data_IF_284736255927
#
_entry.id   IF_284736255927
#
_cell.length_a   1.000
_cell.length_b   1.000
_cell.length_c   1.000
_cell.angle_alpha   90.00
_cell.angle_beta   90.00
_cell.angle_gamma   90.00
#
_symmetry.space_group_name_H-M   'P 1'
#
loop_
_entity.id
_entity.type
_entity.pdbx_description
1 polymer ?
#
# COMPACT_ATOMS: atom_id res chain seq x y z
N UNK A 1 3.19 -8.44 -35.39
CA UNK A 1 4.19 -8.63 -34.57
C UNK A 1 4.90 -7.17 -34.56
N UNK A 2 5.46 -7.03 -32.87
CA UNK A 2 5.45 -5.91 -32.56
C UNK A 2 5.57 -5.84 -30.93
N UNK A 3 6.87 -6.67 -30.62
CA UNK A 3 7.73 -6.79 -29.17
C UNK A 3 8.01 -5.68 -28.78
N UNK A 4 7.16 -5.20 -27.74
CA UNK A 4 7.94 -3.88 -26.87
C UNK A 4 7.18 -3.71 -25.81
N UNK A 5 7.74 -4.68 -24.62
CA UNK A 5 7.12 -4.51 -23.22
C UNK A 5 8.06 -5.30 -22.22
N UNK A 6 9.02 -6.54 -22.83
CA UNK A 6 10.10 -6.89 -22.13
C UNK A 6 11.03 -6.32 -21.58
N UNK A 7 11.60 -5.35 -22.00
CA UNK A 7 12.99 -4.48 -21.70
C UNK A 7 13.21 -4.07 -20.04
N UNK A 8 12.13 -3.50 -19.56
CA UNK A 8 12.06 -2.78 -18.10
C UNK A 8 11.84 -3.94 -17.08
N UNK A 9 10.85 -5.44 -17.73
CA UNK A 9 10.74 -6.27 -16.56
C UNK A 9 11.43 -7.10 -16.74
N UNK A 10 12.26 -7.41 -17.59
CA UNK A 10 13.45 -8.64 -17.66
C UNK A 10 14.30 -7.56 -16.79
N UNK A 11 14.69 -6.39 -16.84
CA UNK A 11 15.82 -5.66 -16.28
C UNK A 11 15.53 -5.58 -14.93
N UNK A 12 13.95 -5.94 -13.93
CA UNK A 12 13.71 -5.45 -12.83
C UNK A 12 14.15 -6.96 -12.17
N UNK A 13 13.39 -7.86 -12.91
CA UNK A 13 13.32 -9.42 -12.56
C UNK A 13 14.78 -10.07 -12.09
N UNK A 14 15.40 -9.47 -13.34
CA UNK A 14 16.55 -9.97 -13.39
C UNK A 14 17.68 -9.09 -12.59
N UNK A 15 17.31 -7.63 -12.26
CA UNK A 15 18.04 -7.63 -10.88
C UNK A 15 17.80 -8.18 -9.68
N UNK A 16 16.32 -8.56 -9.36
CA UNK A 16 16.08 -8.91 -8.38
C UNK A 16 16.69 -10.31 -8.45
N UNK A 17 17.20 -11.31 -9.52
CA UNK A 17 17.66 -12.45 -9.08
C UNK A 17 18.98 -12.18 -9.56
N UNK A 18 19.61 -10.89 -9.97
CA UNK A 18 20.98 -10.80 -9.81
C UNK A 18 21.15 -10.29 -8.44
N UNK A 19 20.70 -9.89 -7.76
CA UNK A 19 20.22 -8.93 -6.55
C UNK A 19 20.52 -10.59 -5.42
N UNK A 20 19.66 -11.42 -5.94
CA UNK A 20 19.28 -12.46 -5.09
C UNK A 20 20.64 -13.56 -5.42
N UNK A 21 21.25 -13.98 -6.72
CA UNK A 21 22.30 -14.05 -7.29
C UNK A 21 23.71 -13.51 -6.01
N UNK A 22 23.52 -12.45 -6.19
CA UNK A 22 25.27 -11.82 -5.73
C UNK A 22 24.74 -11.65 -4.18
N UNK A 23 23.08 -12.27 -3.79
CA UNK A 23 23.53 -12.49 -1.88
C UNK A 23 23.23 -13.90 -1.85
N UNK A 24 23.18 -14.91 -2.96
CA UNK A 24 23.17 -16.38 -2.96
C UNK A 24 24.26 -17.13 -2.63
N UNK A 25 24.49 -17.58 -1.18
CA UNK A 25 25.63 -18.04 -1.02
C UNK A 25 25.08 -19.49 -1.09
N UNK A 26 25.86 -20.11 -2.18
CA UNK A 26 25.27 -21.72 -2.25
C UNK A 26 25.73 -22.22 -0.93
N UNK A 27 24.77 -23.57 -0.64
CA UNK A 27 25.56 -24.72 -0.08
C UNK A 27 27.32 -25.09 -0.37
N UNK A 28 27.93 -24.40 -0.33
CA UNK A 28 29.37 -25.02 -0.54
C UNK A 28 29.77 -26.95 -0.67
N UNK A 29 30.43 -27.50 -1.75
CA UNK A 29 30.62 -28.71 -1.88
C UNK A 29 31.71 -28.87 -0.42
N UNK A 30 31.35 -30.36 -0.24
CA UNK A 30 31.81 -30.49 0.85
C UNK A 30 33.36 -29.73 1.15
N UNK A 31 34.05 -29.08 1.98
CA UNK A 31 35.21 -28.87 2.27
C UNK A 31 36.35 -29.79 2.22
N UNK A 32 37.48 -29.93 1.48
CA UNK A 32 38.21 -31.47 1.58
C UNK A 32 39.11 -30.99 2.41
N UNK A 33 39.20 -30.66 3.64
CA UNK A 33 40.01 -30.47 4.85
C UNK A 33 39.48 -30.39 6.26
N UNK A 34 38.26 -31.07 5.90
CA UNK A 34 38.20 -31.34 7.28
C UNK A 34 37.45 -29.83 8.29
N UNK A 35 37.50 -28.81 7.96
CA UNK A 35 37.29 -27.16 8.26
C UNK A 35 36.13 -27.20 7.80
N UNK A 36 35.43 -26.50 8.66
CA UNK A 36 34.07 -26.37 8.58
C UNK A 36 33.66 -24.70 8.46
N UNK A 37 33.18 -24.33 7.50
CA UNK A 37 33.00 -23.07 7.24
C UNK A 37 30.98 -22.45 7.12
N UNK A 38 31.08 -21.03 7.85
CA UNK A 38 29.93 -20.23 8.37
C UNK A 38 29.82 -18.46 7.35
N UNK A 39 28.88 -19.00 6.70
CA UNK A 39 28.33 -17.83 5.66
C UNK A 39 27.05 -17.25 6.06
N UNK A 40 26.93 -16.04 6.54
CA UNK A 40 25.07 -15.16 6.60
C UNK A 40 24.97 -14.24 5.64
N UNK A 41 24.10 -14.44 4.90
CA UNK A 41 23.43 -13.07 4.04
C UNK A 41 22.48 -12.48 4.53
N UNK A 42 22.32 -11.41 4.97
CA UNK A 42 21.05 -10.62 5.29
C UNK A 42 20.83 -9.93 4.24
N UNK A 43 18.98 -10.14 3.96
CA UNK A 43 18.73 -9.07 2.66
C UNK A 43 17.22 -8.59 2.75
N UNK A 44 16.92 -7.84 2.00
CA UNK A 44 15.62 -7.81 2.24
C UNK A 44 14.91 -8.02 1.61
N UNK A 45 13.41 -8.52 1.88
CA UNK A 45 12.64 -10.00 1.81
C UNK A 45 12.05 -9.22 0.52
N UNK A 46 11.62 -7.91 0.38
CA UNK A 46 11.04 -7.74 -0.89
C UNK A 46 12.25 -7.61 -2.25
N UNK A 47 12.97 -6.95 -2.50
CA UNK A 47 13.54 -6.60 -3.39
C UNK A 47 15.33 -8.05 -3.35
N UNK A 48 15.33 -8.78 -2.51
CA UNK A 48 16.79 -9.69 -2.51
C UNK A 48 17.46 -8.99 -1.81
N UNK A 49 17.73 -7.10 -2.24
CA UNK A 49 19.13 -6.74 -1.52
C UNK A 49 19.88 -6.99 -0.86
N UNK A 50 21.31 -7.35 -0.56
CA UNK A 50 22.05 -7.27 0.94
C UNK A 50 21.55 -6.05 1.62
N UNK A 51 21.37 -6.33 2.86
CA UNK A 51 21.04 -5.00 3.81
C UNK A 51 22.36 -5.01 4.81
N UNK A 52 23.14 -4.36 5.06
CA UNK A 52 24.22 -3.78 5.15
C UNK A 52 24.34 -3.02 6.98
N UNK A 53 25.38 -2.81 7.15
CA UNK A 53 26.06 -2.63 8.62
C UNK A 53 24.73 -3.36 9.80
N UNK A 54 24.30 -4.29 9.55
CA UNK A 54 23.66 -5.27 10.42
C UNK A 54 24.66 -6.09 11.35
N UNK A 55 24.23 -6.12 12.60
CA UNK A 55 25.45 -7.07 13.52
C UNK A 55 24.45 -8.63 13.32
N UNK A 56 25.21 -9.71 12.53
CA UNK A 56 24.88 -11.09 12.99
C UNK A 56 26.10 -11.67 14.21
N UNK A 57 25.49 -12.13 14.96
CA UNK A 57 25.78 -12.99 15.62
C UNK A 57 25.67 -14.61 15.52
N UNK A 58 26.93 -15.48 15.65
CA UNK A 58 26.67 -16.73 15.32
C UNK A 58 27.01 -17.31 16.83
N UNK A 59 26.06 -18.06 17.82
CA UNK A 59 26.23 -18.38 19.00
C UNK A 59 26.31 -20.25 19.25
N UNK A 60 27.00 -20.56 19.19
CA UNK A 60 27.75 -22.14 19.03
C UNK A 60 28.94 -22.06 19.68
N UNK A 61 29.63 -23.53 19.26
CA UNK A 61 30.73 -23.95 19.39
C UNK A 61 31.86 -23.40 19.45
N UNK A 62 32.12 -22.08 18.70
CA UNK A 62 32.71 -21.20 18.38
C UNK A 62 31.62 -19.99 18.31
N UNK A 63 31.43 -18.91 19.44
CA UNK A 63 30.30 -17.71 19.56
C UNK A 63 31.55 -16.66 18.55
N UNK A 64 30.57 -15.67 18.23
CA UNK A 64 31.46 -14.85 16.76
C UNK A 64 30.55 -13.65 16.91
N UNK A 65 31.17 -12.53 16.36
CA UNK A 65 30.00 -11.14 15.57
C UNK A 65 30.51 -10.35 14.78
N UNK A 66 29.45 -10.77 13.68
CA UNK A 66 30.40 -9.69 12.13
C UNK A 66 29.28 -9.06 11.70
N UNK A 67 29.64 -7.87 11.59
CA UNK A 67 28.73 -6.67 10.43
C UNK A 67 28.40 -7.21 8.97
N UNK A 68 27.24 -6.89 8.61
CA UNK A 68 27.16 -7.45 7.30
C UNK A 68 28.34 -6.42 6.27
N UNK A 69 28.67 -6.45 5.41
CA UNK A 69 29.52 -5.86 4.03
C UNK A 69 28.31 -4.99 3.34
N UNK A 70 28.73 -3.90 3.04
CA UNK A 70 28.42 -3.22 1.75
C UNK A 70 28.12 -4.11 0.30
N UNK A 71 26.69 -3.47 0.23
CA UNK A 71 26.37 -3.80 -0.82
C UNK A 71 25.77 -5.78 -1.15
N UNK A 72 26.49 -6.45 -0.71
CA UNK A 72 26.17 -7.83 -0.09
C UNK A 72 25.19 -8.48 1.19
N UNK A 73 25.27 -7.31 1.99
CA UNK A 73 24.57 -8.15 3.38
C UNK A 73 25.42 -8.87 4.01
N UNK A 74 27.20 -9.40 3.33
CA UNK A 74 27.06 -10.76 3.73
C UNK A 74 27.84 -10.44 5.37
N UNK A 75 27.77 -11.04 6.12
CA UNK A 75 28.43 -11.75 7.38
C UNK A 75 29.60 -12.98 7.34
N UNK A 76 30.55 -13.10 6.67
CA UNK A 76 31.34 -13.82 6.48
C UNK A 76 32.47 -14.37 8.00
N UNK A 77 32.02 -15.70 8.33
CA UNK A 77 32.78 -16.01 9.70
C UNK A 77 34.20 -16.73 9.34
N UNK A 78 33.95 -17.29 8.64
CA UNK A 78 35.67 -18.01 8.17
C UNK A 78 35.22 -19.55 8.55
N UNK A 79 36.31 -19.73 9.47
CA UNK A 79 36.43 -21.18 9.66
C UNK A 79 35.94 -21.15 10.77
N UNK A 80 35.14 -22.17 10.82
CA UNK A 80 34.10 -22.78 12.49
C UNK A 80 34.20 -23.90 12.96
N UNK A 81 34.40 -24.29 13.91
CA UNK A 81 33.99 -26.01 14.49
C UNK A 81 32.52 -26.34 14.23
N UNK A 82 32.40 -27.57 14.26
CA UNK A 82 31.62 -28.05 13.53
C UNK A 82 30.63 -28.35 15.10
N UNK A 83 28.81 -28.15 14.53
CA UNK A 83 27.99 -28.16 15.48
C UNK A 83 26.85 -27.66 15.29
N UNK A 84 26.15 -27.21 16.63
CA UNK A 84 24.81 -26.67 16.09
C UNK A 84 24.94 -24.91 16.97
N UNK A 85 24.63 -24.11 16.00
CA UNK A 85 24.80 -22.55 16.16
C UNK A 85 22.93 -22.09 16.08
N UNK A 86 23.25 -20.80 16.89
CA UNK A 86 21.73 -20.32 17.04
C UNK A 86 22.36 -18.80 16.66
N UNK A 87 21.83 -18.53 15.60
CA UNK A 87 21.87 -17.30 14.50
C UNK A 87 20.75 -16.12 15.01
N UNK A 88 21.48 -15.01 15.43
CA UNK A 88 20.48 -14.33 15.69
C UNK A 88 20.75 -12.57 14.99
N UNK A 89 20.33 -12.06 14.49
CA UNK A 89 20.07 -10.98 13.79
C UNK A 89 20.12 -9.89 14.29
N UNK A 90 20.83 -8.49 14.97
CA UNK A 90 20.48 -6.91 15.69
C UNK A 90 20.49 -5.96 14.24
N UNK A 91 19.51 -5.22 14.71
CA UNK A 91 19.12 -4.50 13.91
C UNK A 91 19.90 -3.30 14.78
N UNK A 92 20.41 -2.03 14.18
CA UNK A 92 21.02 -0.84 14.50
C UNK A 92 19.70 -0.13 14.31
N UNK A 93 20.03 0.93 15.56
CA UNK A 93 18.50 2.05 15.39
C UNK A 93 18.63 2.45 14.20
N UNK A 94 19.29 2.57 12.95
CA UNK A 94 18.66 3.18 11.35
C UNK A 94 17.98 2.11 11.09
N UNK A 95 18.36 0.62 11.28
CA UNK A 95 17.72 -0.72 10.47
C UNK A 95 16.55 -1.10 10.87
N UNK A 96 16.50 -0.58 12.56
CA UNK A 96 14.77 -1.09 13.06
C UNK A 96 13.91 0.15 12.74
N UNK A 97 14.06 0.81 12.43
CA UNK A 97 13.07 1.98 11.73
C UNK A 97 12.52 1.23 10.35
N UNK A 98 13.47 0.75 9.29
CA UNK A 98 13.25 0.41 8.16
C UNK A 98 12.55 -1.02 8.24
N UNK A 99 12.93 -2.01 9.08
CA UNK A 99 13.19 -3.33 8.79
C UNK A 99 12.24 -4.22 10.42
N UNK A 100 11.23 -4.85 10.29
CA UNK A 100 11.20 -6.13 10.97
C UNK A 100 12.49 -7.27 11.89
N UNK A 101 12.75 -6.95 12.74
CA UNK A 101 13.58 -7.76 13.52
C UNK A 101 13.16 -9.61 13.48
N UNK A 102 14.08 -9.78 12.56
CA UNK A 102 14.10 -11.06 12.19
C UNK A 102 14.24 -12.34 13.53
N UNK A 103 13.52 -13.50 13.57
CA UNK A 103 13.67 -14.39 14.11
C UNK A 103 14.80 -15.19 14.54
N UNK A 104 15.45 -15.94 16.29
CA UNK A 104 16.24 -16.69 15.24
C UNK A 104 16.16 -17.93 14.83
N UNK A 105 17.54 -18.28 14.39
CA UNK A 105 17.90 -19.65 13.07
C UNK A 105 19.00 -20.53 13.70
N UNK A 106 18.03 -21.30 14.11
CA UNK A 106 19.31 -22.48 14.39
C UNK A 106 19.48 -23.56 13.28
N UNK A 107 20.78 -23.81 12.39
CA UNK A 107 21.32 -25.06 12.18
C UNK A 107 22.34 -25.14 12.41
N UNK A 108 22.87 -26.73 11.97
CA UNK A 108 23.75 -27.25 12.11
C UNK A 108 25.23 -27.57 11.38
N UNK A 109 26.54 -27.42 11.83
CA UNK A 109 27.46 -27.58 10.78
C UNK A 109 27.89 -29.02 10.76
N UNK A 110 27.87 -29.65 9.80
CA UNK A 110 28.78 -31.02 10.01
C UNK A 110 30.24 -30.66 10.15
N UNK A 111 30.88 -31.45 9.93
CA UNK A 111 32.41 -31.34 9.87
C UNK A 111 33.14 -31.66 8.49
N UNK A 112 33.51 -31.02 8.19
CA UNK A 112 33.51 -30.44 7.01
C UNK A 112 32.74 -29.89 6.34
N UNK A 113 31.42 -29.07 6.47
CA UNK A 113 30.89 -28.57 5.29
C UNK A 113 30.92 -26.99 5.46
N UNK A 114 30.41 -25.97 4.40
CA UNK A 114 30.17 -25.16 4.24
C UNK A 114 28.84 -24.64 4.32
N UNK A 115 28.22 -24.29 5.12
CA UNK A 115 27.02 -23.61 5.59
C UNK A 115 26.75 -22.38 4.99
N UNK A 116 25.92 -22.22 4.39
CA UNK A 116 25.53 -20.76 4.12
C UNK A 116 23.65 -20.68 4.29
N UNK A 117 23.69 -19.31 4.99
CA UNK A 117 22.33 -18.91 5.36
C UNK A 117 22.26 -17.66 4.75
N UNK A 118 20.98 -17.62 4.35
CA UNK A 118 20.16 -16.18 4.04
C UNK A 118 19.05 -15.87 5.26
N UNK A 119 19.28 -14.57 5.40
CA UNK A 119 18.13 -14.27 6.56
C UNK A 119 17.16 -13.13 5.88
N UNK A 120 15.86 -12.82 5.65
CA UNK A 120 14.91 -12.17 5.13
C UNK A 120 14.86 -11.20 5.90
N UNK A 121 14.81 -9.59 5.67
CA UNK A 121 14.25 -8.61 6.84
C UNK A 121 13.13 -8.41 5.71
N UNK A 122 11.84 -8.38 6.38
CA UNK A 122 10.62 -7.81 5.85
C UNK A 122 10.80 -6.45 6.56
N UNK A 123 10.90 -5.44 4.92
CA UNK A 123 10.64 -4.17 5.44
C UNK A 123 9.33 -3.50 5.96
N UNK A 124 9.40 -2.49 7.12
CA UNK A 124 8.48 -1.82 7.52
C UNK A 124 7.65 -0.76 6.72
N UNK A 125 6.70 -1.10 6.46
CA UNK A 125 6.31 0.38 5.60
C UNK A 125 5.09 1.41 6.53
N UNK A 126 5.06 2.44 5.82
CA UNK A 126 4.29 3.78 6.87
C UNK A 126 2.82 3.68 6.04
N UNK A 127 2.11 4.55 6.51
CA UNK A 127 0.39 4.40 6.11
C UNK A 127 0.36 6.01 5.86
N UNK A 128 -0.06 6.17 4.15
CA UNK A 128 -0.30 7.77 3.55
C UNK A 128 -1.30 7.32 3.19
N UNK A 129 -2.41 8.23 3.42
CA UNK A 129 -3.93 8.68 2.79
C UNK A 129 -4.09 10.15 2.45
N UNK A 130 -4.72 10.51 0.89
CA UNK A 130 -4.88 11.64 0.88
C UNK A 130 -6.68 11.63 0.79
N UNK A 131 -7.52 12.39 1.22
CA UNK A 131 -8.76 12.20 0.98
C UNK A 131 -9.07 13.49 0.12
N UNK A 132 -9.96 13.50 -0.66
CA UNK A 132 -10.15 14.64 -1.64
C UNK A 132 -11.87 14.76 -2.08
N UNK A 133 -12.15 15.41 -2.61
CA UNK A 133 -13.68 15.73 -2.68
C UNK A 133 -13.45 15.55 -4.40
N UNK A 134 -14.18 15.68 -4.94
CA UNK A 134 -14.78 15.62 -6.28
C UNK A 134 -13.87 16.30 -7.29
N UNK A 135 -13.85 17.08 -6.62
CA UNK A 135 -12.16 18.50 -7.72
C UNK A 135 -11.16 18.07 -7.46
N UNK A 136 -10.99 17.05 -6.24
CA UNK A 136 -9.47 16.20 -5.81
C UNK A 136 -8.79 17.31 -4.99
N UNK A 137 -9.83 18.17 -4.01
CA UNK A 137 -9.25 19.00 -3.43
C UNK A 137 -9.19 18.44 -2.02
N UNK A 138 -8.04 18.27 -0.64
CA UNK A 138 -8.42 17.71 0.29
C UNK A 138 -9.53 17.96 1.04
N UNK A 139 -10.18 17.19 1.68
CA UNK A 139 -10.89 17.00 2.77
C UNK A 139 -10.23 16.90 4.58
N UNK A 140 -10.53 18.42 4.42
CA UNK A 140 -9.89 19.00 6.04
C UNK A 140 -10.58 18.44 7.05
N UNK A 141 -10.16 17.90 8.17
CA UNK A 141 -11.11 17.92 9.27
C UNK A 141 -11.86 16.40 9.94
N UNK A 142 -11.84 15.75 8.61
CA UNK A 142 -12.57 14.48 8.57
C UNK A 142 -12.05 13.65 9.42
N UNK A 143 -12.94 13.29 10.69
CA UNK A 143 -12.63 12.08 11.28
C UNK A 143 -12.25 10.68 10.80
N UNK A 144 -11.47 10.15 11.62
CA UNK A 144 -10.54 8.90 10.97
C UNK A 144 -10.14 7.69 12.00
N UNK A 145 -10.48 6.80 11.85
CA UNK A 145 -9.73 5.66 13.21
C UNK A 145 -9.61 4.31 12.45
N UNK A 146 -8.28 3.89 12.82
CA UNK A 146 -7.21 2.78 12.34
C UNK A 146 -7.88 2.00 13.40
N UNK A 147 -7.71 0.81 13.44
CA UNK A 147 -8.25 -0.64 14.81
C UNK A 147 -7.39 -1.19 14.93
N UNK A 148 -6.07 -1.35 14.29
CA UNK A 148 -4.54 -1.75 14.74
C UNK A 148 -3.25 -0.93 14.05
N UNK A 149 -2.56 -0.65 14.99
CA UNK A 149 -2.57 -0.36 16.48
C UNK A 149 -4.12 1.32 16.24
N UNK A 150 -4.96 0.99 17.37
CA UNK A 150 -5.58 1.79 17.68
C UNK A 150 -5.63 3.05 17.59
N UNK A 151 -5.66 3.68 16.56
CA UNK A 151 -5.49 5.66 16.01
C UNK A 151 -6.60 5.98 15.89
N UNK A 152 -6.34 7.38 16.11
CA UNK A 152 -7.67 8.40 15.52
C UNK A 152 -6.94 9.71 15.60
N UNK A 153 -7.99 10.22 14.81
CA UNK A 153 -7.28 11.99 14.34
C UNK A 153 -8.56 12.57 13.42
N UNK A 154 -7.72 14.11 12.74
CA UNK A 154 -8.30 14.49 11.70
C UNK A 154 -7.56 14.83 10.69
N UNK A 155 -7.74 14.39 9.50
CA UNK A 155 -7.32 15.02 8.57
C UNK A 155 -6.74 16.63 8.27
N UNK A 156 -5.26 16.87 7.94
CA UNK A 156 -5.40 18.05 7.77
C UNK A 156 -6.02 18.86 6.57
N UNK A 157 -5.37 19.68 6.03
CA UNK A 157 -6.30 21.20 4.76
C UNK A 157 -5.99 20.50 3.80
N UNK A 158 -4.96 19.41 3.69
CA UNK A 158 -4.82 18.36 2.21
C UNK A 158 -5.63 17.35 2.26
N UNK A 159 -5.98 16.95 3.69
CA UNK A 159 -6.88 16.16 3.45
C UNK A 159 -5.76 14.66 3.47
N UNK A 160 -4.60 14.60 4.24
CA UNK A 160 -3.37 14.05 4.76
C UNK A 160 -3.83 13.10 5.92
N UNK A 161 -3.87 11.74 5.67
CA UNK A 161 -3.28 11.25 6.89
C UNK A 161 -2.20 10.56 7.17
N UNK A 162 -1.65 10.73 7.67
CA UNK A 162 0.00 9.73 7.85
C UNK A 162 0.20 9.18 9.44
N UNK A 163 0.33 8.07 9.43
CA UNK A 163 0.86 7.16 10.42
C UNK A 163 2.45 6.27 10.31
N UNK A 164 2.88 7.49 11.17
CA UNK A 164 4.24 7.18 11.17
C UNK A 164 4.77 5.41 11.75
N UNK A 165 3.30 4.45 12.20
CA UNK A 165 3.99 3.18 12.38
C UNK A 165 4.22 2.47 11.53
N UNK A 166 5.27 1.40 12.25
CA UNK A 166 5.63 0.33 11.86
C UNK A 166 4.32 -0.64 10.90
N UNK A 167 4.38 -1.31 9.64
CA UNK A 167 2.89 -1.62 9.31
C UNK A 167 3.66 -2.93 9.15
N UNK A 168 3.30 -4.30 9.95
CA UNK A 168 3.69 -5.68 8.96
C UNK A 168 2.67 -5.61 7.76
N UNK A 169 3.21 -6.62 7.05
CA UNK A 169 2.50 -6.79 5.46
C UNK A 169 1.46 -7.92 5.75
N UNK A 170 1.58 -8.79 7.06
CA UNK A 170 0.56 -9.75 6.89
C UNK A 170 -1.00 -9.44 8.04
N UNK A 171 -0.58 -7.74 8.41
CA UNK A 171 -1.46 -6.95 9.33
C UNK A 171 -2.87 -7.11 8.61
N UNK A 172 -3.63 -6.82 8.22
CA UNK A 172 -4.59 -6.24 7.55
C UNK A 172 -5.49 -5.25 8.76
N UNK A 173 -5.82 -4.32 8.49
CA UNK A 173 -6.52 -3.38 9.26
C UNK A 173 -7.44 -2.68 8.77
N UNK A 174 -8.36 -2.20 9.69
CA UNK A 174 -9.54 -1.21 9.22
C UNK A 174 -9.65 0.46 9.17
N UNK A 175 -9.84 0.75 8.35
CA UNK A 175 -9.85 2.26 8.40
C UNK A 175 -11.27 2.90 8.35
N UNK A 176 -11.70 3.65 9.34
CA UNK A 176 -12.76 3.70 9.12
C UNK A 176 -13.07 5.28 9.30
N UNK A 177 -14.16 5.85 8.26
CA UNK A 177 -13.73 7.37 7.60
C UNK A 177 -15.26 7.92 8.24
N UNK A 178 -15.24 9.15 9.17
CA UNK A 178 -16.81 9.64 8.91
C UNK A 178 -16.96 11.01 8.15
N UNK A 179 -17.49 10.75 7.10
CA UNK A 179 -17.13 12.12 6.27
C UNK A 179 -18.98 12.88 6.73
N UNK A 180 -18.26 14.37 6.65
CA UNK A 180 -18.88 15.82 6.93
C UNK A 180 -20.31 15.39 6.04
N UNK A 181 -21.66 15.62 6.86
CA UNK A 181 -22.71 15.73 6.37
C UNK A 181 -22.87 16.26 5.03
N UNK A 182 -23.50 16.38 3.55
CA UNK A 182 -23.49 17.19 2.83
C UNK A 182 -24.11 18.58 3.03
N UNK A 183 -23.82 19.74 2.79
CA UNK A 183 -24.19 20.61 3.08
C UNK A 183 -25.89 20.97 2.63
N UNK A 184 -26.32 21.40 3.79
CA UNK A 184 -27.89 21.64 3.58
C UNK A 184 -27.91 22.19 2.58
N UNK A 185 -29.56 22.14 1.73
CA UNK A 185 -29.55 22.57 0.68
C UNK A 185 -30.38 23.93 0.76
N UNK A 186 -29.91 24.94 -0.06
CA UNK A 186 -30.50 26.36 0.07
C UNK A 186 -31.85 26.26 0.55
N UNK A 187 -32.20 26.96 1.58
CA UNK A 187 -33.61 27.28 1.90
C UNK A 187 -34.46 27.82 0.85
N UNK A 188 -35.91 27.07 0.61
CA UNK A 188 -36.84 27.54 -0.51
C UNK A 188 -36.95 29.18 0.11
N UNK A 189 -37.20 29.99 -1.52
CA UNK A 189 -37.91 31.15 -0.79
C UNK A 189 -38.83 31.53 -0.16
N UNK A 190 -38.89 32.35 0.44
CA UNK A 190 -40.31 32.86 1.11
C UNK A 190 -41.29 33.33 0.74
N UNK A 191 -42.93 32.12 0.60
CA UNK A 191 -43.92 32.35 0.42
C UNK A 191 -44.23 33.98 0.17
N UNK A 192 -44.57 34.24 -0.85
CA UNK A 192 -45.58 35.94 -1.39
C UNK A 192 -46.73 36.10 -0.67
N UNK A 193 -46.44 36.92 0.12
CA UNK A 193 -47.53 37.43 1.02
C UNK A 193 -49.15 37.23 -0.10
N UNK A 194 -49.80 36.68 0.37
CA UNK A 194 -51.43 36.39 -0.71
C UNK A 194 -51.82 37.46 -0.86
N UNK A 195 -52.12 37.63 -1.82
CA UNK A 195 -53.17 38.83 -2.45
C UNK A 195 -54.21 39.15 -1.27
N UNK A 196 -54.75 40.33 -1.37
CA UNK A 196 -55.98 40.72 -0.95
C UNK A 196 -57.13 39.70 -1.38
N UNK A 197 -58.73 39.29 0.03
CA UNK A 197 -59.34 38.38 -0.24
C UNK A 197 -60.51 39.23 -1.14
N UNK A 198 -60.38 38.98 -2.70
CA UNK A 198 -61.81 39.60 -3.74
C UNK A 198 -62.75 37.93 -3.78
N UNK A 199 -63.58 38.28 -3.45
CA UNK A 199 -64.74 37.05 -3.21
C UNK A 199 -64.50 36.50 -4.95
N UNK A 200 -64.05 35.23 -4.97
CA UNK A 200 -64.20 34.47 -6.04
C UNK A 200 -64.98 34.05 -7.02
N UNK A 201 -65.26 34.47 -8.36
CA UNK A 201 -65.74 33.94 -9.56
C UNK A 201 -66.36 32.63 -9.06
N UNK A 202 -67.57 32.16 -9.43
CA UNK A 202 -67.30 30.71 -9.30
C UNK A 202 -67.36 29.73 -10.78
N UNK A 203 -66.87 28.65 -10.79
CA UNK A 203 -65.79 28.03 -9.82
C UNK A 203 -64.65 28.55 -9.74
N UNK A 204 -64.33 28.37 -8.01
CA UNK A 204 -62.86 28.76 -7.97
C UNK A 204 -61.77 28.63 -8.43
N UNK A 205 -61.01 29.27 -8.91
CA UNK A 205 -59.96 28.95 -9.79
C UNK A 205 -58.74 28.30 -9.22
N UNK A 206 -58.02 26.87 -9.82
CA UNK A 206 -56.99 26.06 -8.77
C UNK A 206 -55.75 26.81 -8.85
N UNK A 207 -55.34 26.65 -7.59
CA UNK A 207 -54.52 27.05 -7.02
C UNK A 207 -53.08 25.98 -7.18
N UNK A 208 -52.27 26.20 -8.31
CA UNK A 208 -51.03 25.01 -7.93
C UNK A 208 -50.65 24.24 -6.87
N UNK A 209 -50.56 26.17 -6.06
CA UNK A 209 -49.56 26.36 -4.93
C UNK A 209 -50.30 25.06 -3.49
N UNK A 210 -51.40 24.23 -3.94
CA UNK A 210 -52.49 23.72 -3.00
C UNK A 210 -52.17 22.37 -3.43
N UNK A 211 -51.15 22.04 -4.54
CA UNK A 211 -51.00 20.53 -4.67
C UNK A 211 -49.05 20.33 -4.84
N UNK A 212 -48.63 21.34 -4.22
CA UNK A 212 -47.14 20.73 -4.19
C UNK A 212 -47.18 19.79 -2.55
N UNK A 213 -46.48 19.15 -2.92
CA UNK A 213 -46.68 17.62 -1.96
C UNK A 213 -45.09 18.51 -0.91
N UNK A 214 -45.72 18.11 0.26
CA UNK A 214 -44.32 18.41 0.79
C UNK A 214 -43.12 17.54 0.75
N UNK A 215 -42.15 18.66 0.33
CA UNK A 215 -41.16 18.24 0.00
C UNK A 215 -40.46 17.09 1.15
N UNK A 216 -39.94 15.30 0.96
CA UNK A 216 -39.47 14.37 1.89
C UNK A 216 -38.38 15.26 2.24
N UNK A 217 -38.20 15.20 3.43
CA UNK A 217 -37.58 15.31 4.06
C UNK A 217 -36.47 15.09 4.33
N UNK A 218 -34.96 15.26 3.96
CA UNK A 218 -33.91 15.11 3.41
C UNK A 218 -33.42 13.83 4.70
N UNK A 219 -33.14 12.78 4.08
CA UNK A 219 -32.32 11.58 4.56
C UNK A 219 -30.88 12.56 4.33
N UNK A 220 -29.99 12.74 5.83
CA UNK A 220 -28.62 12.98 5.93
C UNK A 220 -28.05 11.92 6.15
N UNK A 221 -27.66 11.22 5.19
CA UNK A 221 -26.62 10.10 5.30
C UNK A 221 -25.85 10.30 5.82
N UNK A 222 -25.52 10.49 7.31
CA UNK A 222 -23.75 10.35 7.66
C UNK A 222 -22.92 9.40 7.10
N UNK A 223 -21.60 9.36 5.94
CA UNK A 223 -21.46 8.17 5.00
C UNK A 223 -20.15 8.38 6.06
N UNK A 224 -20.58 7.28 6.76
CA UNK A 224 -19.27 6.00 7.12
C UNK A 224 -18.76 5.41 6.27
N UNK A 225 -17.32 5.17 6.83
CA UNK A 225 -16.60 4.42 5.11
C UNK A 225 -15.70 3.85 5.73
N UNK A 226 -15.89 2.06 5.48
CA UNK A 226 -15.02 1.43 6.39
C UNK A 226 -14.01 0.78 5.45
N UNK A 227 -13.29 1.08 5.11
CA UNK A 227 -11.88 0.26 4.39
C UNK A 227 -10.99 -0.77 4.93
N UNK A 228 -11.05 -1.99 4.40
CA UNK A 228 -10.01 -2.83 5.11
C UNK A 228 -9.06 -2.75 4.17
N UNK A 229 -7.40 -2.52 4.59
CA UNK A 229 -6.37 -1.75 3.99
C UNK A 229 -5.52 -3.60 4.53
N UNK A 230 -5.01 -3.78 3.25
CA UNK A 230 -3.90 -5.13 3.35
C UNK A 230 -2.69 -4.12 2.42
N UNK A 231 -1.32 -4.51 2.97
CA UNK A 231 0.19 -4.68 1.98
C UNK A 231 0.07 -5.84 1.52
N UNK A 232 0.37 -5.71 -0.01
CA UNK A 232 0.49 -6.81 -0.73
C UNK A 232 1.71 -5.66 -1.98
N UNK A 233 2.40 -7.20 -2.39
CA UNK A 233 3.12 -6.29 -3.55
C UNK A 233 2.21 -5.44 -4.36
N UNK A 234 2.48 -4.75 -5.19
CA UNK A 234 1.76 -3.84 -5.76
C UNK A 234 2.44 -4.29 -7.01
N UNK A 235 1.72 -5.28 -7.90
CA UNK A 235 1.78 -5.67 -9.35
C UNK A 235 2.97 -5.09 -10.22
N UNK A 236 3.81 -5.06 -10.37
CA UNK A 236 4.87 -4.36 -11.45
C UNK A 236 4.80 -4.74 -12.65
N UNK A 237 4.01 -4.12 -13.35
CA UNK A 237 3.44 -4.10 -14.55
C UNK A 237 2.72 -3.19 -15.52
N UNK A 238 3.49 -2.73 -16.74
CA UNK A 238 2.26 -2.35 -17.94
C UNK A 238 1.31 -2.89 -18.37
N UNK A 239 0.46 -3.43 -17.35
CA UNK A 239 -0.30 -4.45 -17.77
C UNK A 239 -1.65 -4.56 -17.28
N UNK A 240 -2.99 -4.82 -17.42
CA UNK A 240 -4.28 -4.68 -16.91
C UNK A 240 -3.96 -4.66 -15.78
N UNK A 241 -3.39 -6.10 -14.79
CA UNK A 241 -3.78 -6.16 -13.71
C UNK A 241 -2.92 -4.82 -12.70
N UNK A 242 -1.71 -4.52 -12.90
CA UNK A 242 -0.86 -3.26 -12.42
C UNK A 242 -1.80 -2.05 -12.39
N UNK A 243 -2.72 -1.56 -13.39
CA UNK A 243 -4.09 -1.03 -13.70
C UNK A 243 -5.10 -1.51 -12.35
N UNK A 244 -5.62 -2.37 -12.44
CA UNK A 244 -6.91 -2.77 -11.75
C UNK A 244 -5.94 -2.25 -10.11
N UNK A 245 -4.67 -2.67 -9.68
CA UNK A 245 -4.43 -2.66 -8.50
C UNK A 245 -4.04 -0.81 -8.18
N UNK A 246 -3.78 -0.32 -9.05
CA UNK A 246 -3.63 1.20 -9.01
C UNK A 246 -5.13 1.82 -9.01
N UNK A 247 -6.00 1.67 -9.48
CA UNK A 247 -7.03 1.79 -9.43
C UNK A 247 -7.65 1.95 -8.37
N UNK A 248 -7.62 0.60 -7.51
CA UNK A 248 -8.20 0.10 -6.37
C UNK A 248 -7.64 1.39 -5.34
N UNK A 249 -5.96 1.06 -5.30
CA UNK A 249 -5.36 2.31 -4.26
C UNK A 249 -5.78 3.76 -4.68
N UNK A 250 -6.69 4.29 -5.53
CA UNK A 250 -6.98 5.69 -5.58
C UNK A 250 -8.58 5.68 -5.64
N UNK A 251 -8.83 4.70 -4.63
CA UNK A 251 -10.07 4.24 -4.41
C UNK A 251 -11.74 3.30 -5.39
N UNK A 252 -11.11 3.40 -6.31
CA UNK A 252 -12.11 2.69 -7.53
C UNK A 252 -12.49 1.21 -7.23
N UNK A 253 -13.60 1.11 -7.25
CA UNK A 253 -13.90 -0.19 -7.43
C UNK A 253 -13.35 -1.06 -8.60
N UNK A 254 -12.60 -2.34 -8.41
CA UNK A 254 -12.39 -2.97 -9.07
C UNK A 254 -12.87 -4.33 -9.36
N UNK A 255 -13.80 -4.76 -9.07
CA UNK A 255 -14.54 -6.19 -8.91
C UNK A 255 -15.02 -6.91 -10.29
N UNK A 256 -14.52 -7.60 -11.16
CA UNK A 256 -14.50 -8.55 -12.20
C UNK A 256 -14.46 -7.04 -13.11
N UNK A 257 -15.05 -7.83 -14.59
CA UNK A 257 -14.43 -6.91 -15.56
C UNK A 257 -15.91 -5.94 -15.65
N UNK A 258 -16.74 -5.60 -15.67
CA UNK A 258 -18.07 -5.07 -15.90
C UNK A 258 -17.42 -3.73 -14.61
N UNK A 259 -17.59 -3.80 -13.12
CA UNK A 259 -16.93 -2.79 -13.02
C UNK A 259 -15.82 -2.46 -12.81
N UNK A 260 -14.69 -2.96 -13.37
CA UNK A 260 -13.19 -2.50 -13.84
C UNK A 260 -13.73 -1.32 -14.90
N UNK A 261 -14.47 -2.04 -15.65
CA UNK A 261 -14.56 -1.28 -16.96
C UNK A 261 -15.14 0.19 -16.40
N UNK A 262 -16.39 0.51 -15.78
CA UNK A 262 -17.02 1.12 -14.96
C UNK A 262 -16.15 2.03 -14.19
N UNK A 263 -15.44 1.32 -13.37
CA UNK A 263 -13.74 2.40 -12.75
C UNK A 263 -13.30 3.06 -13.96
N UNK A 264 -12.48 2.49 -15.25
CA UNK A 264 -11.70 3.33 -16.19
C UNK A 264 -12.66 4.26 -16.74
N UNK A 265 -13.86 3.97 -17.44
CA UNK A 265 -14.33 5.31 -17.65
C UNK A 265 -14.89 6.30 -16.46
N UNK A 266 -15.02 5.85 -15.37
CA UNK A 266 -15.13 6.95 -14.50
C UNK A 266 -13.16 7.70 -14.31
N UNK A 267 -12.59 6.85 -14.42
CA UNK A 267 -11.24 7.59 -14.36
C UNK A 267 -10.83 8.55 -15.71
N UNK A 268 -11.36 8.16 -16.69
CA UNK A 268 -10.81 8.78 -17.91
C UNK A 268 -11.72 10.47 -17.58
N UNK A 269 -13.31 10.25 -17.31
CA UNK A 269 -14.24 11.38 -17.49
C UNK A 269 -13.59 12.10 -15.96
N UNK A 270 -13.23 11.71 -15.12
CA UNK A 270 -12.52 12.64 -13.73
C UNK A 270 -11.28 13.22 -14.17
N UNK A 271 -10.26 12.38 -14.56
CA UNK A 271 -8.63 13.23 -14.77
C UNK A 271 -8.08 13.46 -16.00
N UNK A 272 -9.10 12.20 -16.90
CA UNK A 272 -8.77 13.01 -18.28
C UNK A 272 -9.30 13.72 -19.38
N UNK A 273 -10.75 13.90 -18.58
CA UNK A 273 -11.34 14.81 -19.29
C UNK A 273 -11.89 14.08 -20.29
N UNK A 274 -12.33 12.59 -20.44
CA UNK A 274 -12.91 12.40 -21.56
C UNK A 274 -14.57 11.62 -21.49
N UNK A 275 -15.41 12.52 -22.07
CA UNK A 275 -16.93 12.08 -21.60
C UNK A 275 -17.34 10.68 -22.19
N UNK A 276 -16.56 10.49 -22.86
CA UNK A 276 -16.68 8.86 -23.68
C UNK A 276 -15.80 8.32 -23.61
N UNK A 277 -15.39 7.83 -21.97
CA UNK A 277 -14.25 6.66 -22.00
C UNK A 277 -14.10 5.42 -22.75
N UNK A 278 -13.28 4.73 -23.55
CA UNK A 278 -12.77 3.40 -23.92
C UNK A 278 -13.44 2.52 -22.56
N UNK A 279 -13.26 2.64 -21.46
CA UNK A 279 -13.11 1.85 -20.83
C UNK A 279 -12.13 0.57 -20.60
N UNK A 280 -10.72 1.06 -21.04
CA UNK A 280 -9.55 0.34 -21.41
C UNK A 280 -8.62 0.27 -20.79
N UNK A 281 -7.97 -0.38 -19.83
CA UNK A 281 -6.97 -0.61 -19.18
C UNK A 281 -5.30 0.07 -19.80
N UNK A 282 -5.52 -0.22 -21.04
CA UNK A 282 -3.83 0.13 -21.87
C UNK A 282 -4.43 1.70 -22.03
N UNK A 283 -5.76 2.37 -21.89
CA UNK A 283 -5.93 3.92 -22.35
C UNK A 283 -5.27 4.67 -21.03
N UNK A 284 -5.15 4.27 -20.54
CA UNK A 284 -5.17 4.52 -19.06
C UNK A 284 -3.72 4.61 -17.96
N UNK A 285 -3.18 3.77 -19.07
CA UNK A 285 -1.85 2.86 -18.21
C UNK A 285 -0.62 4.04 -17.75
N UNK A 286 -0.43 5.11 -18.59
CA UNK A 286 0.63 6.18 -18.52
C UNK A 286 0.37 6.87 -17.38
N UNK A 287 -0.81 7.63 -17.65
CA UNK A 287 -1.30 8.48 -16.19
C UNK A 287 -1.61 7.77 -15.23
N UNK A 288 -2.45 6.94 -15.29
CA UNK A 288 -2.10 6.35 -13.52
C UNK A 288 -1.38 5.95 -12.92
N UNK A 289 -0.33 5.51 -13.63
CA UNK A 289 1.24 5.22 -12.70
C UNK A 289 1.55 6.42 -12.31
N UNK A 290 1.82 7.39 -13.12
CA UNK A 290 2.62 8.58 -12.83
C UNK A 290 1.19 9.02 -11.50
N UNK A 291 0.15 9.41 -11.77
CA UNK A 291 -0.84 9.86 -10.36
C UNK A 291 -0.85 9.23 -9.74
N UNK A 292 -0.66 7.85 -9.36
CA UNK A 292 -0.35 6.63 -8.33
C UNK A 292 0.99 7.06 -8.11
N UNK A 293 1.93 6.62 -8.37
CA UNK A 293 2.77 6.58 -8.19
C UNK A 293 4.07 7.82 -7.94
N UNK A 294 3.54 8.62 -8.11
CA UNK A 294 4.08 10.13 -8.00
C UNK A 294 3.16 11.12 -7.18
N UNK A 295 1.50 10.76 -6.96
CA UNK A 295 0.73 11.65 -6.23
C UNK A 295 1.60 12.48 -4.64
N UNK A 296 1.33 13.27 -4.51
CA UNK A 296 1.96 14.20 -3.17
C UNK A 296 1.93 12.93 -2.28
#
# INVERSE_FOLDING_TARGET
>A
MGLCGGSKHQKRAARAEAAKAKTDVGDGQPCPLGKCHLRVTVARADTGEGVQNVTVQANGPTSASKTTAADTGLADFGVVDPGQYTITVKLGATEAKKYQAPAAVSLTIAKGDTKAKRIELAPLVKLRFVLVDKAGSGLAAVEWKLDKPAKNGKTAADGLIEVDDAWDCDDDRQLHIKLPAPAAPPAPPAPAPAPAVVPPPYPPSIDPAQFADEAPGALVPEVEVDWKLSVADLADGDNDDGVKARLNNLGFTVDGKARTTVSIKTYQRIYLNLDAGSGTPADILADIKTRHDKSP
#
